data_IF_031251565926
#
_entry.id   IF_031251565926
#
_cell.length_a   1.000
_cell.length_b   1.000
_cell.length_c   1.000
_cell.angle_alpha   90.00
_cell.angle_beta   90.00
_cell.angle_gamma   90.00
#
_symmetry.space_group_name_H-M   'P 1'
#
loop_
_entity.id
_entity.type
_entity.pdbx_description
1 polymer ?
#
# COMPACT_ATOMS: atom_id res chain seq x y z
N UNK A 1 -62.36 29.41 3.69
CA UNK A 1 -62.36 28.46 2.65
C UNK A 1 -62.21 28.01 1.80
N UNK A 2 -61.70 27.69 0.56
CA UNK A 2 -60.37 26.88 0.93
C UNK A 2 -59.00 26.48 0.47
N UNK A 3 -57.70 25.80 1.25
CA UNK A 3 -56.49 26.36 1.18
C UNK A 3 -55.92 24.65 -0.23
N UNK A 4 -55.66 25.55 -0.91
CA UNK A 4 -55.18 24.55 -2.31
C UNK A 4 -53.42 24.26 -1.47
N UNK A 5 -53.51 22.93 -1.10
CA UNK A 5 -51.99 22.36 -0.99
C UNK A 5 -51.27 21.73 -2.21
N UNK A 6 -49.96 22.74 -2.50
CA UNK A 6 -48.68 22.71 -3.44
C UNK A 6 -48.41 21.09 -3.03
N UNK A 7 -48.98 20.21 -3.77
CA UNK A 7 -48.56 18.96 -3.48
C UNK A 7 -47.01 18.82 -4.62
N UNK A 8 -45.78 19.03 -3.97
CA UNK A 8 -44.27 18.93 -4.24
C UNK A 8 -44.11 17.12 -4.76
N UNK A 9 -44.60 16.88 -5.98
CA UNK A 9 -44.50 15.64 -5.75
C UNK A 9 -42.72 15.35 -6.58
N UNK A 10 -41.91 14.76 -4.98
CA UNK A 10 -40.67 14.41 -5.72
C UNK A 10 -40.66 13.06 -6.66
N UNK A 11 -40.24 13.52 -7.46
CA UNK A 11 -39.55 12.54 -8.35
C UNK A 11 -38.91 11.54 -8.06
N UNK A 12 -38.62 9.80 -8.66
CA UNK A 12 -38.12 8.63 -8.26
C UNK A 12 -36.78 9.41 -9.04
N UNK A 13 -35.64 8.82 -8.52
CA UNK A 13 -34.32 9.68 -8.39
C UNK A 13 -33.91 8.30 -9.84
N UNK A 14 -33.09 8.93 -10.77
CA UNK A 14 -32.59 8.19 -11.29
C UNK A 14 -31.92 6.77 -11.32
N UNK A 15 -32.03 5.27 -12.29
CA UNK A 15 -30.98 4.61 -11.56
C UNK A 15 -29.21 4.74 -11.47
N UNK A 16 -28.96 5.60 -12.27
CA UNK A 16 -27.17 5.94 -12.39
C UNK A 16 -27.23 6.92 -11.47
N UNK A 17 -28.59 7.42 -10.73
CA UNK A 17 -28.43 8.54 -9.63
C UNK A 17 -27.83 7.89 -8.36
N UNK A 18 -28.96 6.89 -8.51
CA UNK A 18 -29.08 6.08 -7.14
C UNK A 18 -27.70 5.14 -6.76
N UNK A 19 -26.90 4.84 -8.25
CA UNK A 19 -25.59 4.03 -8.02
C UNK A 19 -24.59 4.77 -7.50
N UNK A 20 -24.62 6.20 -7.92
CA UNK A 20 -23.79 7.37 -7.88
C UNK A 20 -24.06 7.71 -6.14
N UNK A 21 -24.93 7.86 -5.76
CA UNK A 21 -25.09 7.85 -4.22
C UNK A 21 -24.95 6.79 -3.25
N UNK A 22 -25.27 5.39 -3.77
CA UNK A 22 -24.99 4.69 -3.37
C UNK A 22 -23.34 4.02 -2.70
N UNK A 23 -22.51 4.74 -4.52
CA UNK A 23 -21.10 4.67 -3.99
C UNK A 23 -20.39 5.34 -3.37
N UNK A 24 -21.21 6.91 -3.19
CA UNK A 24 -20.58 7.67 -1.97
C UNK A 24 -20.84 7.30 -0.46
N UNK A 25 -21.79 7.06 -0.33
CA UNK A 25 -22.54 6.35 1.05
C UNK A 25 -21.16 4.97 1.89
N UNK A 26 -21.27 4.19 0.61
CA UNK A 26 -20.32 3.08 0.90
C UNK A 26 -18.80 3.80 0.93
N UNK A 27 -18.70 4.62 0.12
CA UNK A 27 -17.42 5.34 0.75
C UNK A 27 -16.99 6.19 1.73
N UNK A 28 -17.92 6.80 2.48
CA UNK A 28 -18.37 7.47 3.70
C UNK A 28 -18.18 6.73 4.79
N UNK A 29 -18.74 5.65 4.75
CA UNK A 29 -18.48 4.67 5.40
C UNK A 29 -17.47 3.52 5.62
N UNK A 30 -16.37 3.74 4.60
CA UNK A 30 -15.08 3.07 4.65
C UNK A 30 -14.04 4.28 5.51
N UNK A 31 -14.79 5.73 4.39
CA UNK A 31 -13.55 6.92 5.10
C UNK A 31 -13.82 6.94 6.65
N UNK A 32 -15.18 6.40 7.60
CA UNK A 32 -15.34 6.78 8.41
C UNK A 32 -14.83 5.95 9.48
N UNK A 33 -14.56 4.40 8.78
CA UNK A 33 -13.39 3.25 9.46
C UNK A 33 -12.18 3.72 9.63
N UNK A 34 -11.45 4.20 8.31
CA UNK A 34 -10.14 4.27 7.85
C UNK A 34 -9.64 5.62 8.57
N UNK A 35 -10.23 6.58 8.78
CA UNK A 35 -10.37 7.96 9.61
C UNK A 35 -10.65 8.40 10.76
N UNK A 36 -11.24 7.14 11.31
CA UNK A 36 -11.92 7.29 12.43
C UNK A 36 -12.45 8.41 13.04
N UNK A 37 -13.17 9.32 12.37
CA UNK A 37 -14.14 10.78 12.24
C UNK A 37 -15.28 10.02 11.73
N UNK A 38 -16.53 10.64 12.52
CA UNK A 38 -18.00 10.45 11.91
C UNK A 38 -17.90 11.64 10.55
N UNK A 39 -17.19 12.56 10.31
CA UNK A 39 -17.30 13.18 9.38
C UNK A 39 -15.83 13.42 8.85
N UNK A 40 -15.48 12.74 7.40
CA UNK A 40 -14.28 12.98 6.89
C UNK A 40 -13.40 14.32 6.58
N UNK A 41 -12.32 14.66 7.13
CA UNK A 41 -11.61 16.02 7.06
C UNK A 41 -11.60 16.50 5.47
N UNK A 42 -11.56 15.28 4.44
CA UNK A 42 -11.54 16.20 3.12
C UNK A 42 -12.73 16.26 2.84
N UNK A 43 -13.49 16.10 2.68
CA UNK A 43 -14.88 17.01 2.38
C UNK A 43 -15.07 18.03 2.80
N UNK A 44 -14.39 18.39 4.21
CA UNK A 44 -14.42 19.70 4.80
C UNK A 44 -13.06 20.69 3.81
N UNK A 45 -11.90 19.87 3.63
CA UNK A 45 -10.74 20.63 3.46
C UNK A 45 -11.00 21.35 1.93
N UNK A 46 -11.99 20.56 1.37
CA UNK A 46 -12.06 21.08 -0.67
C UNK A 46 -13.48 21.41 -0.45
N UNK A 47 -14.72 22.20 0.66
CA UNK A 47 -16.03 22.54 0.41
C UNK A 47 -15.83 24.03 -0.45
N UNK A 48 -15.06 24.87 -0.23
CA UNK A 48 -14.83 26.37 -0.46
C UNK A 48 -13.86 26.21 -1.91
N UNK A 49 -13.38 25.33 -2.24
CA UNK A 49 -12.40 25.33 -3.48
C UNK A 49 -12.22 24.22 -4.63
N UNK A 50 -13.03 23.15 -4.34
CA UNK A 50 -12.47 21.99 -5.02
C UNK A 50 -13.72 20.63 -4.31
N UNK A 51 -15.07 20.93 -4.04
CA UNK A 51 -15.72 20.37 -3.67
C UNK A 51 -16.16 18.58 -4.45
N UNK A 52 -16.02 18.94 -6.17
CA UNK A 52 -16.43 17.93 -6.30
C UNK A 52 -15.41 16.76 -6.66
N UNK A 53 -13.89 17.61 -5.98
CA UNK A 53 -12.67 16.70 -5.59
C UNK A 53 -13.26 15.81 -4.84
N UNK A 54 -13.19 16.65 -3.61
CA UNK A 54 -13.64 15.80 -2.27
C UNK A 54 -14.79 14.74 -2.36
N UNK A 55 -16.03 14.90 -2.96
CA UNK A 55 -16.55 13.86 -3.98
C UNK A 55 -16.26 12.71 -4.12
N UNK A 56 -15.11 13.17 -5.55
CA UNK A 56 -14.37 11.68 -6.20
C UNK A 56 -13.79 11.53 -4.91
N UNK A 57 -13.05 12.07 -4.18
CA UNK A 57 -12.03 11.00 -2.83
C UNK A 57 -12.84 9.84 -2.46
N UNK A 58 -14.26 9.93 -1.86
CA UNK A 58 -14.98 9.76 -1.09
C UNK A 58 -15.70 8.82 -2.18
N UNK A 59 -16.51 9.21 -3.01
CA UNK A 59 -17.13 8.21 -4.43
C UNK A 59 -16.20 6.75 -4.92
N UNK A 60 -15.41 7.84 -5.99
CA UNK A 60 -14.21 7.01 -6.10
C UNK A 60 -13.33 5.81 -5.14
N UNK A 61 -12.33 6.56 -4.53
CA UNK A 61 -11.71 6.72 -3.72
C UNK A 61 -12.08 5.53 -2.82
N UNK A 62 -13.00 5.57 -1.70
CA UNK A 62 -13.48 4.66 -0.61
C UNK A 62 -14.44 3.78 -1.46
N UNK A 63 -15.47 4.29 -2.36
CA UNK A 63 -16.48 3.75 -2.69
C UNK A 63 -16.28 2.50 -3.75
N UNK A 64 -15.51 2.81 -4.38
CA UNK A 64 -14.68 1.83 -5.88
C UNK A 64 -13.58 1.58 -4.95
N UNK A 65 -12.61 2.27 -5.44
CA UNK A 65 -10.82 1.45 -5.42
C UNK A 65 -10.57 0.51 -4.19
N UNK A 66 -11.37 1.19 -3.07
CA UNK A 66 -11.04 0.64 -1.35
C UNK A 66 -11.94 -0.28 -1.39
N UNK A 67 -13.38 -0.37 -1.56
CA UNK A 67 -14.79 -0.63 -1.30
C UNK A 67 -14.56 -2.32 -1.43
N UNK A 68 -13.83 -2.93 -2.62
CA UNK A 68 -14.11 -4.86 -2.43
C UNK A 68 -13.38 -5.12 -1.35
N UNK A 69 -13.72 -6.55 -1.52
CA UNK A 69 -13.44 -7.39 -0.33
C UNK A 69 -12.31 -8.34 -0.79
N UNK A 70 -11.60 -7.81 -1.88
CA UNK A 70 -10.16 -8.93 -2.43
C UNK A 70 -8.97 -8.10 -2.19
N UNK A 71 -9.06 -7.37 -1.03
CA UNK A 71 -8.19 -7.04 0.00
C UNK A 71 -9.06 -6.88 1.38
N UNK A 72 -8.22 -7.29 2.12
CA UNK A 72 -8.93 -6.83 3.45
C UNK A 72 -7.98 -5.30 3.97
N UNK A 73 -8.90 -4.34 4.96
CA UNK A 73 -8.24 -3.09 5.15
C UNK A 73 -7.42 -3.22 5.60
N UNK A 74 -6.49 -4.04 6.11
CA UNK A 74 -5.22 -4.15 6.80
C UNK A 74 -3.98 -4.55 5.70
N UNK A 75 -4.51 -5.21 4.70
CA UNK A 75 -3.46 -5.42 3.44
C UNK A 75 -3.80 -4.21 2.51
N UNK A 76 -4.92 -3.31 2.32
CA UNK A 76 -5.01 -2.11 1.89
C UNK A 76 -4.14 -0.96 2.21
N UNK A 77 -4.43 -0.83 3.81
CA UNK A 77 -3.70 0.41 4.56
C UNK A 77 -2.33 -0.07 4.37
N UNK A 78 -1.75 -1.06 4.06
CA UNK A 78 -0.03 -1.87 4.58
C UNK A 78 0.46 -1.42 2.74
N UNK A 79 0.27 -1.61 1.68
CA UNK A 79 0.25 -0.72 0.59
C UNK A 79 -0.15 0.02 -0.11
N UNK A 80 -0.71 1.28 1.26
CA UNK A 80 -1.00 2.59 0.86
C UNK A 80 -0.02 3.14 1.20
N UNK A 81 0.40 2.63 2.92
CA UNK A 81 1.27 3.40 3.98
C UNK A 81 2.79 3.04 3.17
N UNK A 82 3.38 1.56 2.41
CA UNK A 82 3.92 1.65 1.76
C UNK A 82 4.23 2.80 0.51
N UNK A 83 3.67 3.09 -0.48
CA UNK A 83 3.37 3.38 -1.59
C UNK A 83 3.46 4.97 -1.33
N UNK A 84 3.16 5.72 0.04
CA UNK A 84 2.87 6.91 0.03
C UNK A 84 4.53 7.29 1.02
N UNK A 85 5.28 6.74 1.67
CA UNK A 85 6.18 6.24 2.22
C UNK A 85 7.43 6.37 0.83
N UNK A 86 7.49 5.62 -0.33
CA UNK A 86 8.27 5.50 -1.19
C UNK A 86 7.97 6.38 -2.22
N UNK A 87 7.28 7.14 -2.47
CA UNK A 87 7.03 8.74 -2.90
C UNK A 87 7.40 9.56 -2.34
N UNK A 88 7.58 9.97 -1.19
CA UNK A 88 8.43 10.40 -0.15
C UNK A 88 7.71 12.15 -0.41
N UNK A 89 6.82 12.37 -1.07
CA UNK A 89 6.20 13.30 -1.05
C UNK A 89 4.66 14.06 -0.06
N UNK A 90 4.43 12.78 0.20
CA UNK A 90 2.90 13.67 0.76
C UNK A 90 2.76 13.23 1.92
N UNK A 91 3.23 13.97 2.56
CA UNK A 91 3.50 13.57 4.18
C UNK A 91 1.98 13.97 4.98
N UNK A 92 1.28 14.85 4.81
CA UNK A 92 0.02 14.55 5.27
C UNK A 92 -0.79 13.55 4.99
N UNK A 93 -0.68 12.94 3.74
CA UNK A 93 -1.98 11.84 3.78
C UNK A 93 -0.69 10.65 4.40
N UNK A 94 0.42 10.62 4.02
CA UNK A 94 0.95 9.06 4.65
C UNK A 94 0.60 9.57 6.08
N UNK A 95 0.60 10.24 6.90
CA UNK A 95 0.15 10.71 8.03
C UNK A 95 -1.54 9.98 8.40
N UNK A 96 -2.56 10.69 7.39
CA UNK A 96 -3.39 9.99 7.77
C UNK A 96 -3.74 8.77 7.01
N UNK A 97 -3.21 7.67 6.63
CA UNK A 97 -2.83 6.56 6.12
C UNK A 97 -2.32 5.85 7.17
N UNK A 98 -1.31 5.72 7.52
CA UNK A 98 -0.42 5.42 9.20
C UNK A 98 -1.79 5.54 10.49
N UNK A 99 -2.59 6.62 10.75
CA UNK A 99 -3.96 6.78 11.35
C UNK A 99 -4.78 5.72 10.74
N UNK A 100 -4.94 5.15 9.62
CA UNK A 100 -6.38 4.72 9.13
C UNK A 100 -5.82 3.19 9.28
N UNK A 101 -4.27 2.67 9.15
CA UNK A 101 -3.67 1.47 9.34
C UNK A 101 -4.10 1.08 10.98
N UNK A 102 -3.86 1.98 11.44
CA UNK A 102 -4.30 1.36 13.15
C UNK A 102 -5.64 1.73 13.37
N UNK A 103 -6.49 2.24 12.82
CA UNK A 103 -7.86 2.02 13.48
C UNK A 103 -8.41 0.95 12.56
N UNK A 104 -7.55 0.16 11.51
CA UNK A 104 -8.21 -1.12 11.22
C UNK A 104 -7.65 -1.99 11.51
N UNK A 105 -6.56 -2.11 12.75
CA UNK A 105 -5.90 -3.07 13.13
C UNK A 105 -4.30 -3.53 12.97
N UNK A 106 -3.95 -2.80 11.76
CA UNK A 106 -2.59 -2.99 11.49
C UNK A 106 -1.68 -2.47 13.01
N UNK A 107 -0.99 -3.36 13.79
CA UNK A 107 0.10 -2.86 14.44
C UNK A 107 0.80 -1.77 14.60
N UNK A 108 1.49 -1.21 15.23
CA UNK A 108 2.24 0.05 15.60
C UNK A 108 3.69 -0.36 15.06
N UNK A 109 4.22 -1.78 15.17
CA UNK A 109 5.03 -2.78 14.56
C UNK A 109 5.08 -2.92 13.66
N UNK A 110 3.85 -3.32 12.70
CA UNK A 110 3.56 -3.44 11.38
C UNK A 110 3.94 -2.29 9.99
N UNK A 111 3.58 -1.08 11.01
CA UNK A 111 3.37 0.07 10.57
C UNK A 111 4.92 0.59 10.03
N UNK A 112 5.87 0.36 10.87
CA UNK A 112 7.52 0.38 11.26
C UNK A 112 8.01 -0.37 10.70
N UNK A 113 7.51 -1.40 10.09
CA UNK A 113 8.12 -2.34 9.40
C UNK A 113 8.23 -2.24 7.77
N UNK A 114 7.00 -1.90 7.30
CA UNK A 114 6.64 -0.64 6.53
C UNK A 114 7.60 -0.05 5.85
N UNK A 115 7.64 0.73 6.92
CA UNK A 115 8.60 2.09 6.69
C UNK A 115 9.78 1.59 6.64
N UNK A 116 10.60 0.83 7.97
CA UNK A 116 11.77 0.32 7.07
C UNK A 116 12.37 -0.35 6.20
N UNK A 117 10.68 -1.31 5.38
CA UNK A 117 11.14 -1.87 4.17
C UNK A 117 11.21 -0.93 3.02
N UNK A 118 10.47 0.41 3.42
CA UNK A 118 10.68 1.50 2.41
C UNK A 118 11.95 1.46 2.14
N UNK A 119 13.35 1.48 3.12
CA UNK A 119 14.76 1.94 2.50
C UNK A 119 15.48 1.09 1.30
N UNK A 120 14.82 -0.14 1.20
CA UNK A 120 15.46 -1.03 0.35
C UNK A 120 14.42 -0.58 -1.25
N UNK A 121 13.48 0.33 -1.25
CA UNK A 121 12.77 0.38 -2.73
C UNK A 121 13.30 1.88 -3.04
N UNK A 122 12.81 2.97 -1.91
CA UNK A 122 13.12 4.45 -2.19
C UNK A 122 14.35 5.17 -0.89
N UNK A 123 14.87 4.44 -0.67
CA UNK A 123 15.95 4.57 0.07
C UNK A 123 15.78 5.14 1.80
N UNK A 124 16.92 5.13 2.68
CA UNK A 124 17.42 5.65 3.73
C UNK A 124 16.52 7.15 3.97
N UNK A 125 16.72 8.13 3.33
CA UNK A 125 16.08 9.26 3.10
C UNK A 125 14.18 9.07 3.40
N UNK A 126 13.34 8.11 2.51
CA UNK A 126 12.34 8.03 2.07
C UNK A 126 11.40 7.36 3.56
N UNK A 127 12.59 6.46 3.84
CA UNK A 127 12.11 5.89 5.24
C UNK A 127 11.98 6.35 6.47
N UNK A 128 13.09 7.34 6.58
CA UNK A 128 13.48 8.37 7.84
C UNK A 128 12.38 9.23 7.80
N UNK A 129 11.51 9.79 7.03
CA UNK A 129 10.50 10.88 6.52
C UNK A 129 9.25 10.18 7.43
N UNK A 130 9.38 9.06 6.69
CA UNK A 130 7.52 7.57 6.85
C UNK A 130 7.99 7.86 8.59
N UNK A 131 9.15 7.42 9.16
CA UNK A 131 9.71 7.42 10.76
C UNK A 131 8.94 8.30 11.48
N UNK A 132 9.44 9.45 10.68
CA UNK A 132 9.53 11.18 11.28
C UNK A 132 8.02 10.92 11.59
N UNK A 133 7.05 11.00 10.20
CA UNK A 133 5.58 10.88 10.47
C UNK A 133 4.66 9.91 11.34
N UNK A 134 5.24 8.30 12.00
CA UNK A 134 4.79 7.69 12.14
C UNK A 134 5.05 8.16 13.95
N UNK A 135 6.02 8.79 14.02
CA UNK A 135 6.32 9.28 15.31
C UNK A 135 5.57 10.21 15.70
N UNK A 136 4.83 11.09 15.10
CA UNK A 136 3.66 11.97 15.28
C UNK A 136 1.84 11.42 15.31
N UNK A 137 2.15 10.39 14.30
CA UNK A 137 0.74 9.48 14.53
C UNK A 137 0.61 9.10 15.81
N UNK A 138 1.89 8.42 16.40
CA UNK A 138 1.89 7.80 17.82
C UNK A 138 1.82 8.53 18.53
N UNK A 139 2.83 9.77 18.69
CA UNK A 139 2.84 10.43 19.99
C UNK A 139 1.16 11.17 20.32
N UNK A 140 0.45 11.12 19.03
CA UNK A 140 -0.92 11.68 18.95
C UNK A 140 -2.06 10.71 19.39
N UNK A 141 -1.23 9.25 20.32
CA UNK A 141 -2.60 8.57 20.74
C UNK A 141 -2.19 8.16 21.88
N UNK A 142 -2.84 8.82 22.33
CA UNK A 142 -2.75 8.27 23.86
C UNK A 142 -2.86 7.01 24.36
N UNK A 143 -1.94 6.22 24.98
CA UNK A 143 -1.77 4.46 25.46
C UNK A 143 -1.24 3.59 24.49
N UNK A 144 -1.13 3.84 22.96
CA UNK A 144 -0.40 3.32 22.36
C UNK A 144 0.90 2.83 22.42
N UNK A 145 0.96 1.76 22.69
CA UNK A 145 2.08 0.43 22.96
C UNK A 145 2.67 0.45 21.89
N UNK A 146 4.20 0.71 21.99
CA UNK A 146 4.60 0.33 20.77
C UNK A 146 6.82 -0.15 21.20
N UNK A 147 6.46 -1.49 21.09
CA UNK A 147 8.33 -1.99 21.30
C UNK A 147 9.37 -1.98 19.87
N UNK A 148 10.27 -1.38 19.55
CA UNK A 148 10.78 -1.45 18.63
C UNK A 148 11.04 -3.14 18.50
N UNK A 149 11.65 -3.59 17.40
CA UNK A 149 11.65 -5.11 16.84
C UNK A 149 13.20 -4.93 16.41
N UNK A 150 13.61 -5.90 16.34
CA UNK A 150 15.11 -6.19 15.57
C UNK A 150 15.15 -7.50 15.12
N UNK A 151 16.49 -7.56 14.04
CA UNK A 151 16.42 -9.49 13.40
C UNK A 151 17.82 -10.01 14.45
N UNK A 152 17.85 -9.54 16.12
CA UNK A 152 18.47 -9.93 16.57
C UNK A 152 19.96 -10.05 16.63
N UNK A 153 21.53 -10.91 16.65
CA UNK A 153 22.28 -11.07 16.23
C UNK A 153 22.86 -10.09 14.99
N UNK A 154 24.03 -9.33 15.40
CA UNK A 154 24.32 -8.59 14.54
C UNK A 154 25.39 -9.40 13.57
N UNK A 155 25.75 -10.60 14.03
CA UNK A 155 26.47 -11.57 12.86
C UNK A 155 25.36 -12.21 11.78
N UNK A 156 26.27 -12.53 11.01
CA UNK A 156 25.29 -14.12 9.76
C UNK A 156 24.52 -13.50 8.92
N UNK A 157 24.24 -12.24 8.43
CA UNK A 157 23.84 -11.65 8.00
C UNK A 157 23.29 -11.77 6.45
N UNK A 158 24.53 -12.34 6.25
CA UNK A 158 24.52 -12.96 4.60
C UNK A 158 24.07 -14.42 4.17
N UNK A 159 24.15 -14.95 5.54
CA UNK A 159 23.45 -16.71 5.39
C UNK A 159 22.30 -16.36 5.52
N UNK A 160 21.42 -15.43 6.44
CA UNK A 160 20.35 -15.53 7.21
C UNK A 160 19.73 -14.37 5.78
N UNK A 161 20.37 -13.85 5.27
CA UNK A 161 19.90 -12.99 3.80
C UNK A 161 19.17 -13.94 2.72
N UNK A 162 20.75 -14.88 2.30
CA UNK A 162 20.47 -16.15 1.45
C UNK A 162 19.01 -17.33 2.43
N UNK A 163 19.36 -17.37 3.27
CA UNK A 163 18.10 -18.01 3.71
C UNK A 163 16.73 -17.44 3.47
N UNK A 164 16.57 -16.17 3.74
CA UNK A 164 15.04 -15.18 3.76
C UNK A 164 14.93 -15.03 2.16
N UNK A 165 15.83 -14.83 1.24
CA UNK A 165 16.02 -14.87 -0.23
C UNK A 165 15.36 -16.16 -0.83
N UNK A 166 16.04 -17.42 -0.61
CA UNK A 166 15.09 -18.66 -0.71
C UNK A 166 13.65 -18.66 -0.43
N UNK A 167 13.14 -18.16 0.40
CA UNK A 167 11.90 -18.37 1.26
C UNK A 167 10.97 -17.65 0.51
N UNK A 168 11.36 -16.48 -0.57
CA UNK A 168 10.90 -16.12 -1.18
C UNK A 168 10.76 -15.83 -2.52
N UNK A 169 11.70 -16.05 -2.99
CA UNK A 169 12.07 -16.23 -4.47
C UNK A 169 12.21 -17.58 -5.09
N UNK A 170 13.31 -18.59 -4.17
CA UNK A 170 13.40 -20.00 -4.59
C UNK A 170 14.77 -19.49 -5.56
N UNK A 171 15.11 -20.34 -6.51
CA UNK A 171 15.83 -20.33 -7.21
C UNK A 171 16.13 -19.20 -7.82
N UNK A 172 14.67 -18.40 -8.07
CA UNK A 172 14.95 -17.18 -9.33
C UNK A 172 15.37 -15.93 -8.28
N UNK A 173 15.99 -16.08 -6.88
CA UNK A 173 16.89 -15.03 -5.94
C UNK A 173 18.49 -14.90 -7.05
N UNK A 174 19.06 -16.40 -6.99
CA UNK A 174 20.40 -16.18 -7.71
C UNK A 174 20.14 -15.76 -8.99
N UNK A 175 19.19 -15.60 -9.87
CA UNK A 175 19.40 -14.83 -11.04
C UNK A 175 19.94 -13.31 -10.87
N UNK A 176 19.08 -12.80 -9.96
CA UNK A 176 19.40 -11.50 -9.92
C UNK A 176 20.57 -11.14 -9.48
N UNK A 177 21.30 -11.89 -8.21
CA UNK A 177 22.17 -11.83 -7.43
C UNK A 177 23.62 -12.26 -8.46
N UNK A 178 23.23 -13.29 -9.73
CA UNK A 178 24.56 -13.44 -10.63
C UNK A 178 24.67 -12.33 -11.64
N UNK A 179 23.25 -11.96 -11.72
CA UNK A 179 23.04 -10.50 -12.92
C UNK A 179 24.39 -9.31 -12.89
N UNK A 180 24.64 -9.44 -11.28
CA UNK A 180 25.18 -8.35 -10.99
C UNK A 180 26.73 -8.26 -10.67
N UNK A 181 27.32 -9.96 -10.75
CA UNK A 181 28.37 -10.51 -10.62
C UNK A 181 29.69 -9.98 -10.82
N UNK A 182 29.31 -9.90 -12.37
CA UNK A 182 30.60 -9.17 -13.42
C UNK A 182 30.43 -8.10 -13.15
N UNK A 183 29.31 -6.92 -12.96
CA UNK A 183 29.77 -5.72 -12.95
C UNK A 183 29.38 -5.04 -11.53
N UNK A 184 28.82 -5.01 -10.82
CA UNK A 184 28.68 -4.80 -9.54
C UNK A 184 28.61 -5.85 -8.13
N UNK A 185 29.24 -6.62 -7.80
CA UNK A 185 29.52 -7.52 -6.95
C UNK A 185 28.81 -7.23 -5.38
N UNK A 186 29.86 -6.02 -5.23
CA UNK A 186 28.73 -5.22 -3.63
C UNK A 186 27.34 -5.13 -3.69
N UNK A 187 27.22 -4.77 -4.89
CA UNK A 187 25.47 -4.64 -5.32
C UNK A 187 24.25 -5.88 -4.68
N UNK A 188 24.93 -6.94 -5.25
CA UNK A 188 24.52 -8.10 -5.17
C UNK A 188 24.68 -8.59 -3.65
N UNK A 189 25.91 -8.33 -3.22
CA UNK A 189 25.79 -8.30 -1.81
C UNK A 189 25.06 -7.83 -1.12
N UNK A 190 24.87 -6.37 -1.17
CA UNK A 190 23.90 -5.79 -0.22
C UNK A 190 22.73 -6.11 -0.42
N UNK A 191 22.06 -6.55 -1.24
CA UNK A 191 20.76 -7.13 -1.20
C UNK A 191 20.52 -8.24 -1.18
N UNK A 192 21.54 -9.12 -0.89
CA UNK A 192 21.43 -10.32 0.59
C UNK A 192 21.52 -9.62 1.31
N UNK A 193 22.46 -9.11 1.98
CA UNK A 193 22.77 -8.59 3.21
C UNK A 193 21.90 -7.66 3.82
N UNK A 194 21.75 -6.44 3.37
CA UNK A 194 20.61 -5.65 3.49
C UNK A 194 19.53 -5.35 3.48
N UNK A 195 19.11 -5.88 2.01
CA UNK A 195 17.72 -6.00 1.87
C UNK A 195 17.39 -7.13 2.53
N UNK A 196 17.52 -8.72 2.10
CA UNK A 196 17.07 -9.82 2.51
C UNK A 196 17.23 -10.27 4.42
N UNK A 197 18.69 -9.79 4.42
CA UNK A 197 19.45 -9.92 5.87
C UNK A 197 18.90 -9.46 7.02
N UNK A 198 18.27 -7.85 6.71
CA UNK A 198 18.41 -6.85 7.99
C UNK A 198 16.79 -6.78 7.45
N UNK A 199 16.55 -6.52 6.63
CA UNK A 199 14.89 -6.33 6.72
C UNK A 199 14.16 -6.83 6.32
N UNK A 200 14.26 -7.93 4.83
CA UNK A 200 12.89 -8.99 5.27
C UNK A 200 12.79 -9.77 6.31
N UNK A 201 14.18 -10.17 7.55
CA UNK A 201 14.24 -10.85 7.90
C UNK A 201 13.35 -10.39 9.20
N UNK A 202 13.18 -9.31 9.68
CA UNK A 202 12.68 -8.94 10.48
C UNK A 202 11.22 -9.43 10.68
N UNK A 203 10.70 -10.10 12.34
CA UNK A 203 9.55 -10.62 12.42
C UNK A 203 8.47 -10.17 13.00
N UNK A 204 8.31 -8.49 12.74
CA UNK A 204 6.75 -7.93 13.12
C UNK A 204 6.23 -7.99 11.88
N UNK A 205 6.51 -7.99 10.53
CA UNK A 205 5.90 -8.33 9.52
C UNK A 205 6.04 -9.39 8.94
N UNK A 206 4.51 -10.06 8.45
CA UNK A 206 4.63 -11.24 7.64
C UNK A 206 5.29 -11.42 6.06
N UNK A 207 5.95 -12.00 5.24
CA UNK A 207 6.14 -11.73 4.12
C UNK A 207 5.22 -11.67 3.09
N UNK A 208 3.98 -11.93 3.11
CA UNK A 208 2.56 -11.83 2.35
C UNK A 208 2.59 -10.34 2.37
N UNK A 209 2.49 -9.83 3.39
CA UNK A 209 2.23 -8.50 3.61
C UNK A 209 3.72 -7.56 3.20
N UNK A 210 4.81 -7.70 3.49
CA UNK A 210 6.02 -7.62 2.89
C UNK A 210 5.89 -7.32 0.88
N UNK A 211 5.46 -8.36 0.50
CA UNK A 211 5.44 -8.42 -0.52
C UNK A 211 4.36 -7.50 -1.43
N UNK A 212 3.15 -7.24 -0.54
CA UNK A 212 2.24 -6.91 -1.13
C UNK A 212 2.48 -5.16 -0.38
N UNK A 213 3.40 -4.65 -0.04
CA UNK A 213 4.23 -3.70 0.39
C UNK A 213 5.16 -3.39 -1.31
N UNK A 214 6.10 -4.10 -1.14
CA UNK A 214 7.19 -4.05 -2.72
C UNK A 214 6.22 -3.97 -3.73
N UNK A 215 4.98 -4.70 -4.27
CA UNK A 215 4.31 -4.15 -5.40
C UNK A 215 3.42 -3.39 -5.25
N UNK A 216 3.30 -2.32 -4.03
CA UNK A 216 2.90 -1.05 -3.96
C UNK A 216 3.94 0.15 -4.39
N UNK A 217 5.01 0.14 -3.32
CA UNK A 217 5.93 1.01 -3.80
C UNK A 217 6.53 1.15 -5.04
N UNK A 218 6.80 -0.52 -6.06
CA UNK A 218 7.74 -0.16 -7.13
C UNK A 218 6.76 -0.04 -8.23
N UNK A 219 4.93 -0.45 -8.06
CA UNK A 219 4.17 0.53 -8.95
C UNK A 219 4.45 1.76 -8.70
N UNK A 220 4.40 2.51 -7.54
CA UNK A 220 3.99 3.94 -7.29
C UNK A 220 5.68 4.53 -7.69
N UNK A 221 6.60 4.30 -8.19
CA UNK A 221 7.41 4.73 -8.34
C UNK A 221 7.80 4.71 -9.71
N UNK A 222 7.12 4.17 -10.24
CA UNK A 222 6.30 4.11 -11.62
C UNK A 222 8.17 3.44 -12.38
N UNK A 223 8.95 3.50 -12.01
CA UNK A 223 9.96 3.12 -13.22
C UNK A 223 10.70 1.89 -13.02
N UNK A 224 9.92 1.22 -11.95
CA UNK A 224 10.84 0.31 -11.07
C UNK A 224 10.52 -0.88 -11.54
N UNK A 225 10.03 -1.23 -12.96
CA UNK A 225 9.49 -2.53 -13.63
C UNK A 225 10.14 -3.77 -13.73
N UNK A 226 11.14 -3.65 -13.35
CA UNK A 226 12.23 -4.93 -13.33
C UNK A 226 12.10 -5.75 -11.63
N UNK A 227 11.98 -4.44 -10.90
CA UNK A 227 11.94 -4.68 -9.83
C UNK A 227 10.25 -5.52 -9.56
N UNK A 228 9.32 -4.81 -10.02
CA UNK A 228 7.74 -4.92 -9.68
C UNK A 228 7.75 -6.74 -10.59
N UNK A 229 8.49 -6.46 -11.19
CA UNK A 229 8.24 -8.22 -11.78
C UNK A 229 8.78 -9.43 -10.56
N UNK A 230 9.75 -9.02 -10.34
CA UNK A 230 10.35 -10.00 -9.32
C UNK A 230 9.28 -10.11 -8.40
N UNK A 231 8.83 -8.77 -7.58
CA UNK A 231 8.23 -9.03 -6.43
C UNK A 231 6.81 -9.23 -6.66
N UNK A 232 6.22 -9.15 -8.27
CA UNK A 232 4.94 -10.13 -8.45
C UNK A 232 4.93 -11.37 -8.25
N UNK A 233 6.22 -12.34 -8.89
CA UNK A 233 6.67 -13.83 -8.44
C UNK A 233 6.82 -13.58 -6.82
N UNK A 234 7.34 -13.12 -6.24
CA UNK A 234 7.63 -12.79 -4.75
C UNK A 234 6.35 -13.08 -3.99
N UNK A 235 4.98 -12.10 -4.19
CA UNK A 235 4.09 -12.00 -3.74
C UNK A 235 3.59 -13.50 -4.34
N UNK A 236 3.53 -14.24 -4.96
CA UNK A 236 2.88 -15.35 -5.73
C UNK A 236 3.35 -16.09 -5.40
N UNK A 237 4.54 -16.11 -4.69
CA UNK A 237 5.47 -17.87 -3.73
C UNK A 237 5.52 -17.87 -2.56
N UNK A 238 5.02 -16.55 -1.82
CA UNK A 238 4.30 -16.50 -0.41
C UNK A 238 2.81 -16.41 0.09
N UNK A 239 2.26 -17.28 -1.04
CA UNK A 239 0.83 -17.47 -0.78
C UNK A 239 -0.22 -15.66 -1.46
N UNK A 240 0.33 -15.02 -1.88
CA UNK A 240 -0.63 -14.11 -2.86
C UNK A 240 -1.57 -14.49 -3.95
N UNK A 241 -2.18 -14.13 -4.62
CA UNK A 241 -2.91 -14.38 -5.37
C UNK A 241 -2.68 -13.82 -6.90
N UNK A 242 -3.25 -13.80 -8.13
CA UNK A 242 -3.15 -12.73 -9.33
C UNK A 242 -4.29 -11.98 -9.10
N UNK A 243 -5.39 -12.35 -8.14
CA UNK A 243 -6.00 -11.29 -7.97
C UNK A 243 -5.45 -9.89 -7.11
N UNK A 244 -4.90 -10.61 -5.74
CA UNK A 244 -4.23 -9.64 -5.09
C UNK A 244 -3.13 -8.62 -5.65
N UNK A 245 -2.36 -9.35 -6.45
CA UNK A 245 -1.56 -8.50 -7.18
C UNK A 245 -2.03 -7.66 -8.05
N UNK A 246 -3.21 -7.45 -8.98
CA UNK A 246 -4.15 -7.03 -9.46
C UNK A 246 -4.73 -5.90 -8.85
N UNK A 247 -4.79 -6.30 -7.62
CA UNK A 247 -6.00 -5.21 -6.76
C UNK A 247 -5.31 -4.12 -6.16
N UNK A 248 -3.76 -4.47 -5.63
CA UNK A 248 -2.56 -3.67 -5.07
C UNK A 248 -2.36 -2.99 -5.83
N UNK A 249 -1.85 -3.07 -7.20
CA UNK A 249 -1.51 -2.30 -8.67
C UNK A 249 -2.53 -1.07 -9.50
N UNK A 250 -3.39 -1.95 -9.18
CA UNK A 250 -5.41 -1.16 -9.39
C UNK A 250 -5.80 0.28 -8.41
N UNK A 251 -5.48 -0.14 -7.13
CA UNK A 251 -5.23 0.70 -6.09
C UNK A 251 -4.11 1.71 -5.80
N UNK A 252 -3.04 1.55 -6.73
CA UNK A 252 -2.32 2.56 -6.89
C UNK A 252 -2.53 3.86 -7.96
N UNK A 253 -3.51 3.26 -9.15
CA UNK A 253 -4.26 4.48 -9.67
C UNK A 253 -4.74 5.53 -9.08
N UNK A 254 -5.16 5.34 -7.74
CA UNK A 254 -5.66 7.07 -6.80
C UNK A 254 -4.76 7.08 -5.90
N UNK A 255 -3.26 6.40 -5.49
CA UNK A 255 -2.15 7.00 -4.60
C UNK A 255 -0.85 7.42 -5.78
N UNK A 256 -0.83 7.07 -6.77
CA UNK A 256 0.24 7.08 -7.60
C UNK A 256 0.12 7.56 -9.03
N UNK A 257 -1.16 7.56 -9.39
CA UNK A 257 -1.91 7.86 -11.04
C UNK A 257 -1.73 6.82 -11.56
N UNK A 258 -3.07 7.16 -12.54
CA UNK A 258 -3.24 5.87 -13.75
C UNK A 258 -2.09 5.26 -14.39
N UNK A 259 -1.15 6.59 -15.18
CA UNK A 259 0.07 5.94 -15.77
C UNK A 259 0.30 4.60 -14.76
N UNK A 260 1.12 5.16 -13.74
CA UNK A 260 1.83 3.97 -13.15
C UNK A 260 1.54 2.83 -12.72
N UNK A 261 -0.54 2.74 -12.32
CA UNK A 261 -1.03 1.42 -12.37
C UNK A 261 -0.89 0.83 -13.73
N UNK A 262 -0.87 1.60 -14.98
CA UNK A 262 -1.16 0.71 -16.40
C UNK A 262 0.44 0.09 -16.53
N UNK A 263 1.47 0.90 -16.34
CA UNK A 263 2.79 0.29 -16.42
C UNK A 263 2.54 -0.81 -15.64
N UNK A 264 2.46 -1.04 -14.36
CA UNK A 264 2.08 -1.97 -13.24
C UNK A 264 1.11 -2.87 -14.20
N UNK A 265 0.50 -3.02 -14.07
CA UNK A 265 -0.40 -3.87 -15.47
C UNK A 265 0.00 -4.53 -16.32
N UNK A 266 0.71 -4.01 -17.16
CA UNK A 266 1.50 -4.77 -17.72
C UNK A 266 2.63 -5.55 -17.10
N UNK A 267 3.67 -5.23 -16.09
CA UNK A 267 4.49 -6.08 -15.67
C UNK A 267 3.50 -7.48 -15.21
N UNK A 268 2.60 -6.98 -14.37
CA UNK A 268 1.80 -8.59 -13.75
C UNK A 268 1.10 -9.35 -15.28
N UNK A 269 0.99 -8.87 -16.29
CA UNK A 269 0.49 -9.44 -17.54
C UNK A 269 1.46 -10.20 -17.61
N UNK A 270 2.95 -9.87 -17.95
CA UNK A 270 4.11 -10.61 -18.33
C UNK A 270 3.87 -12.16 -17.49
N UNK A 271 4.34 -11.12 -15.89
CA UNK A 271 4.77 -12.29 -15.01
C UNK A 271 3.38 -13.37 -15.28
N UNK A 272 2.48 -13.34 -15.38
CA UNK A 272 1.05 -14.69 -15.25
C UNK A 272 1.34 -15.00 -16.56
N UNK A 273 1.68 -14.44 -17.96
CA UNK A 273 1.97 -15.34 -19.10
C UNK A 273 2.97 -16.44 -18.65
N UNK A 274 4.24 -15.59 -18.22
CA UNK A 274 5.63 -16.54 -17.72
C UNK A 274 4.98 -17.88 -16.67
N UNK A 275 4.40 -17.60 -15.85
CA UNK A 275 4.30 -18.20 -15.12
C UNK A 275 2.84 -19.51 -15.40
N UNK A 276 2.13 -19.16 -17.11
CA UNK A 276 1.46 -19.96 -16.94
C UNK A 276 1.99 -21.60 -18.04
N UNK A 277 2.93 -20.91 -18.70
CA UNK A 277 4.01 -21.40 -19.61
C UNK A 277 5.17 -22.47 -18.63
N UNK A 278 4.93 -22.06 -17.49
CA UNK A 278 5.89 -22.99 -16.57
C UNK A 278 5.39 -23.73 -15.79
#
# INVERSE_FOLDING_TARGET
>A
MDSAQNSVTTSPASPAATDADERFERGLALLRKVGGRERPAVLDSTADIAPDLGRMTVSFGYGELMANDRLTLQQRQVATVAALSAMGTAAAQLRFHIDGALNVGVTPAEVVEVLIHTAVYAGVPAALNGIAVAREAFRARPGLAYEPTGTGERGQRYERGLAKLAEVDGHAGDAVVASLQDIAPDLARYIIEFAFGDVYSRPALDLKSRELASVAMCTALGTAAPQLRVHIHGLLNVGGTREEVVEVITQMAGYAGFPAALNGIAAAREVFAERAEG
#
